data_IF_709451721448
#
_entry.id   IF_709451721448
#
_cell.length_a   1.000
_cell.length_b   1.000
_cell.length_c   1.000
_cell.angle_alpha   90.00
_cell.angle_beta   90.00
_cell.angle_gamma   90.00
#
_symmetry.space_group_name_H-M   'P 1'
#
loop_
_entity.id
_entity.type
_entity.pdbx_description
1 polymer ?
#
# COMPACT_ATOMS: atom_id res chain seq x y z
N UNK A 1 5.82 52.64 13.09
CA UNK A 1 5.48 51.42 13.17
C UNK A 1 4.70 50.93 14.73
N UNK A 2 4.22 49.85 14.39
CA UNK A 2 3.14 49.83 15.03
C UNK A 2 1.61 49.46 14.78
N UNK A 3 1.04 48.73 14.13
CA UNK A 3 -0.22 48.12 14.15
C UNK A 3 -0.58 47.10 14.73
N UNK A 4 -0.83 47.05 15.81
CA UNK A 4 -1.22 45.74 16.68
C UNK A 4 -2.60 45.79 16.25
N UNK A 5 -3.04 44.66 15.71
CA UNK A 5 -4.46 44.00 15.31
C UNK A 5 -4.72 42.51 15.84
N UNK A 6 -4.66 42.63 17.21
CA UNK A 6 -5.74 41.74 17.91
C UNK A 6 -6.50 40.91 17.33
N UNK A 7 -6.30 39.30 17.03
CA UNK A 7 -7.68 38.56 16.76
C UNK A 7 -7.74 38.35 18.13
N UNK A 8 -9.33 37.89 18.09
CA UNK A 8 -10.38 37.40 19.24
C UNK A 8 -12.04 37.97 18.55
N UNK A 9 -12.45 36.79 18.97
CA UNK A 9 -13.89 36.14 18.66
C UNK A 9 -15.07 37.27 19.42
N UNK A 10 -16.07 37.00 18.82
CA UNK A 10 -17.38 37.39 19.44
C UNK A 10 -18.20 36.58 19.55
N UNK A 11 -18.42 36.26 20.82
CA UNK A 11 -20.01 35.30 21.07
C UNK A 11 -21.09 36.62 21.10
N UNK A 12 -21.97 35.67 21.39
CA UNK A 12 -23.80 36.74 21.37
C UNK A 12 -24.77 36.93 20.19
N UNK A 13 -25.69 36.60 20.17
CA UNK A 13 -26.73 35.71 21.21
C UNK A 13 -27.72 35.21 20.29
N UNK A 14 -28.82 34.37 21.24
CA UNK A 14 -30.39 33.51 20.83
C UNK A 14 -31.36 35.19 20.66
N UNK A 15 -32.39 34.49 20.37
CA UNK A 15 -33.72 34.31 20.59
C UNK A 15 -34.73 34.58 19.66
N UNK A 16 -35.73 33.61 19.58
CA UNK A 16 -36.75 33.42 19.18
C UNK A 16 -38.36 34.12 18.64
N UNK A 17 -38.89 33.27 17.51
CA UNK A 17 -40.48 33.85 17.86
C UNK A 17 -41.03 32.51 16.87
N UNK A 18 -41.60 31.53 17.04
CA UNK A 18 -43.16 30.85 16.69
C UNK A 18 -43.78 31.24 15.39
N UNK A 19 -43.91 29.68 15.55
CA UNK A 19 -45.67 29.25 14.51
C UNK A 19 -46.25 30.17 13.53
N UNK A 20 -46.08 28.55 12.57
CA UNK A 20 -47.76 28.53 12.58
C UNK A 20 -47.98 26.95 11.86
N UNK A 21 -49.17 26.70 11.49
CA UNK A 21 -49.34 24.84 11.89
C UNK A 21 -50.44 24.78 10.55
N UNK A 22 -50.30 23.39 9.80
CA UNK A 22 -51.04 22.52 9.52
C UNK A 22 -51.03 21.89 7.97
N UNK A 23 -50.71 20.53 7.50
CA UNK A 23 -51.72 19.28 8.23
C UNK A 23 -52.04 19.15 6.34
N UNK A 24 -51.31 17.85 6.12
CA UNK A 24 -51.99 17.00 5.01
C UNK A 24 -51.21 15.39 5.62
N UNK A 25 -52.11 14.45 4.96
CA UNK A 25 -52.33 13.25 6.09
C UNK A 25 -51.83 12.10 5.27
N UNK A 26 -51.73 10.85 5.93
CA UNK A 26 -51.20 9.32 6.04
C UNK A 26 -51.76 8.77 4.87
N UNK A 27 -50.87 8.13 4.09
CA UNK A 27 -51.23 6.61 3.59
C UNK A 27 -50.31 5.72 3.92
N UNK A 28 -50.46 4.65 4.41
CA UNK A 28 -50.16 3.55 5.29
C UNK A 28 -50.13 2.70 4.20
N UNK A 29 -48.98 1.21 3.86
CA UNK A 29 -49.27 0.05 3.21
C UNK A 29 -48.00 -0.69 4.03
N UNK A 30 -48.76 -1.38 5.45
CA UNK A 30 -47.98 -2.61 5.91
C UNK A 30 -48.85 -3.67 5.03
N UNK A 31 -47.98 -4.61 4.61
CA UNK A 31 -48.68 -6.29 3.84
C UNK A 31 -47.58 -7.27 5.13
N UNK A 32 -49.32 -7.80 5.46
CA UNK A 32 -48.65 -9.01 6.90
C UNK A 32 -48.19 -9.78 6.62
N UNK A 33 -47.42 -10.29 7.03
CA UNK A 33 -47.07 -12.01 7.50
C UNK A 33 -48.11 -12.74 8.22
N UNK A 34 -49.19 -13.57 7.60
CA UNK A 34 -49.72 -14.33 7.97
C UNK A 34 -48.71 -15.92 8.48
N UNK A 35 -49.03 -15.60 9.81
CA UNK A 35 -48.98 -16.94 10.62
C UNK A 35 -50.15 -18.00 10.83
N UNK A 36 -50.66 -18.95 10.40
CA UNK A 36 -52.00 -19.73 10.75
C UNK A 36 -51.77 -20.33 12.09
N UNK A 37 -52.80 -20.43 12.97
CA UNK A 37 -52.39 -21.39 14.24
C UNK A 37 -52.72 -22.74 14.64
N UNK A 38 -52.36 -23.33 15.81
CA UNK A 38 -52.65 -23.80 16.80
C UNK A 38 -51.18 -24.11 17.55
N UNK A 39 -51.75 -23.93 18.91
CA UNK A 39 -52.55 -23.52 19.83
C UNK A 39 -51.70 -23.97 21.08
N UNK A 40 -52.79 -23.38 22.18
CA UNK A 40 -53.08 -23.51 23.57
C UNK A 40 -52.05 -23.00 24.53
N UNK A 41 -52.60 -22.09 25.32
CA UNK A 41 -52.56 -21.72 27.00
C UNK A 41 -50.85 -21.90 27.82
N UNK A 42 -50.68 -21.38 28.66
CA UNK A 42 -51.51 -20.60 29.59
C UNK A 42 -50.47 -19.44 30.17
N UNK A 43 -51.24 -18.44 30.38
CA UNK A 43 -50.92 -17.44 31.90
C UNK A 43 -50.26 -17.98 32.99
N UNK A 44 -48.96 -16.77 33.11
CA UNK A 44 -49.23 -16.65 34.24
C UNK A 44 -48.15 -15.21 34.37
N UNK A 45 -48.79 -13.46 35.01
CA UNK A 45 -47.95 -12.72 34.93
C UNK A 45 -47.70 -12.57 36.73
N UNK A 46 -46.18 -12.44 36.65
CA UNK A 46 -45.86 -11.99 37.72
C UNK A 46 -44.50 -10.67 37.48
N UNK A 47 -45.12 -9.59 38.38
CA UNK A 47 -43.62 -8.65 38.21
C UNK A 47 -42.66 -9.03 39.46
N UNK A 48 -41.56 -8.02 39.00
CA UNK A 48 -40.57 -7.57 40.36
C UNK A 48 -39.30 -8.48 40.37
N UNK A 49 -38.47 -8.35 40.50
CA UNK A 49 -37.19 -7.57 40.65
C UNK A 49 -35.79 -8.35 40.32
N UNK A 50 -34.80 -6.96 40.21
CA UNK A 50 -33.74 -7.29 40.25
C UNK A 50 -32.82 -8.30 41.06
N UNK A 51 -31.92 -8.96 39.55
CA UNK A 51 -30.83 -9.57 39.99
C UNK A 51 -29.57 -9.67 39.09
N UNK A 52 -28.71 -8.96 38.91
CA UNK A 52 -27.37 -8.88 37.72
C UNK A 52 -26.56 -9.74 38.15
N UNK A 53 -26.89 -11.41 37.93
CA UNK A 53 -25.67 -12.07 37.98
C UNK A 53 -24.80 -12.08 36.88
N UNK A 54 -23.94 -11.69 36.91
CA UNK A 54 -22.63 -11.72 35.89
C UNK A 54 -22.38 -13.65 35.76
N UNK A 55 -23.08 -13.81 34.72
CA UNK A 55 -22.94 -15.36 34.32
C UNK A 55 -21.38 -15.04 33.93
N UNK A 56 -20.28 -15.96 34.63
CA UNK A 56 -19.22 -16.45 33.83
C UNK A 56 -19.74 -17.52 32.77
N UNK A 57 -19.40 -16.83 31.35
CA UNK A 57 -19.97 -17.62 29.93
C UNK A 57 -18.06 -18.73 30.70
N UNK A 58 -18.30 -19.88 31.14
CA UNK A 58 -17.97 -21.10 31.40
C UNK A 58 -17.56 -21.11 30.00
N UNK A 59 -16.52 -21.04 28.97
CA UNK A 59 -16.52 -21.82 27.87
C UNK A 59 -16.09 -23.42 28.34
N UNK A 60 -17.30 -24.00 27.58
CA UNK A 60 -16.68 -25.32 27.73
C UNK A 60 -16.32 -25.89 26.81
N UNK A 61 -14.92 -26.29 26.89
CA UNK A 61 -13.65 -26.47 26.18
C UNK A 61 -13.97 -27.62 25.79
N UNK A 62 -14.99 -28.70 25.37
CA UNK A 62 -15.61 -29.79 24.94
C UNK A 62 -16.33 -29.66 23.15
N UNK A 63 -15.61 -28.63 22.95
CA UNK A 63 -15.82 -28.76 21.38
C UNK A 63 -15.21 -29.41 20.86
N UNK A 64 -15.72 -31.15 20.89
CA UNK A 64 -14.75 -32.01 20.15
C UNK A 64 -13.86 -31.56 18.70
N UNK A 65 -12.72 -31.98 19.40
CA UNK A 65 -11.41 -31.97 18.51
C UNK A 65 -11.30 -32.18 17.73
N UNK A 66 -11.30 -31.63 16.20
CA UNK A 66 -11.30 -31.74 14.87
C UNK A 66 -10.03 -32.72 14.50
N UNK A 67 -10.02 -34.06 13.80
CA UNK A 67 -9.70 -34.57 13.61
C UNK A 67 -8.45 -33.98 12.61
N UNK A 68 -7.00 -34.10 12.76
CA UNK A 68 -6.54 -33.65 11.66
C UNK A 68 -6.31 -35.24 10.31
N UNK A 69 -7.15 -34.33 9.37
CA UNK A 69 -7.33 -35.00 8.25
C UNK A 69 -6.23 -35.54 7.48
N UNK A 70 -5.25 -34.86 7.24
CA UNK A 70 -4.26 -34.39 6.21
C UNK A 70 -3.33 -33.74 6.48
N UNK A 71 -2.13 -34.07 6.63
CA UNK A 71 -0.93 -33.22 7.14
C UNK A 71 -0.17 -32.51 6.07
N UNK A 72 0.17 -32.18 5.79
CA UNK A 72 0.84 -30.88 4.80
C UNK A 72 2.35 -30.60 4.84
N UNK A 73 3.26 -31.22 4.58
CA UNK A 73 4.57 -30.47 5.05
C UNK A 73 5.05 -28.97 4.85
N UNK A 74 5.40 -28.53 5.30
CA UNK A 74 5.94 -26.55 5.05
C UNK A 74 7.27 -27.06 5.30
N UNK A 75 7.70 -26.90 3.87
CA UNK A 75 9.45 -26.44 3.87
C UNK A 75 9.46 -25.08 3.61
N UNK A 76 10.82 -24.61 4.14
CA UNK A 76 11.24 -23.17 3.98
C UNK A 76 12.32 -22.83 3.24
N UNK A 77 12.39 -22.23 2.05
CA UNK A 77 14.12 -22.02 1.05
C UNK A 77 13.29 -20.81 0.86
N UNK A 78 14.79 -20.49 -0.01
CA UNK A 78 14.86 -19.26 -0.42
C UNK A 78 15.58 -18.26 0.03
N UNK A 79 16.36 -18.17 1.00
CA UNK A 79 17.99 -17.34 1.23
C UNK A 79 18.40 -16.80 0.48
N UNK A 80 19.08 -17.18 -0.70
CA UNK A 80 19.78 -16.92 -1.61
C UNK A 80 19.12 -16.08 -2.74
N UNK A 81 17.51 -15.75 -2.69
CA UNK A 81 16.89 -15.11 -3.98
C UNK A 81 16.46 -13.90 -3.16
N UNK A 82 16.72 -12.39 -3.92
CA UNK A 82 16.11 -11.81 -3.19
C UNK A 82 14.41 -11.51 -3.50
N UNK A 83 13.42 -12.13 -3.45
CA UNK A 83 12.13 -11.78 -3.64
C UNK A 83 11.10 -10.67 -3.39
N UNK A 84 11.17 -10.07 -4.64
CA UNK A 84 9.92 -8.55 -4.27
C UNK A 84 8.47 -8.89 -4.67
N UNK A 85 7.92 -8.33 -4.16
CA UNK A 85 6.38 -8.79 -3.90
C UNK A 85 5.76 -6.75 -4.86
N UNK A 86 5.09 -6.91 -6.02
CA UNK A 86 4.42 -5.62 -6.28
C UNK A 86 2.88 -5.51 -6.41
N UNK A 87 2.80 -4.58 -5.24
CA UNK A 87 1.34 -4.36 -5.28
C UNK A 87 0.96 -2.94 -6.09
N UNK A 88 -0.19 -3.57 -7.22
CA UNK A 88 -0.12 -2.16 -8.08
C UNK A 88 -2.07 -1.71 -7.37
N UNK A 89 -1.53 -0.42 -7.45
CA UNK A 89 -2.90 0.16 -6.48
C UNK A 89 -3.73 0.67 -7.64
N UNK A 90 -3.83 0.66 -8.95
CA UNK A 90 -4.63 1.53 -10.14
C UNK A 90 -4.99 -0.24 -10.93
N UNK A 91 -4.88 -0.77 -10.16
CA UNK A 91 -5.52 -2.32 -10.93
C UNK A 91 -6.22 -3.47 -10.01
N UNK A 92 -7.55 -3.55 -10.69
CA UNK A 92 -8.26 -4.03 -9.39
C UNK A 92 -7.57 -5.97 -9.98
N UNK A 93 -8.43 -6.45 -9.08
CA UNK A 93 -7.54 -7.98 -8.86
C UNK A 93 -8.77 -8.74 -10.02
N UNK A 94 -9.75 -8.75 -9.96
CA UNK A 94 -10.85 -9.07 -10.61
C UNK A 94 -11.52 -7.92 -12.11
N UNK A 95 -11.65 -7.73 -13.01
CA UNK A 95 -12.29 -7.56 -14.01
C UNK A 95 -13.69 -8.16 -14.60
N UNK A 96 -14.69 -7.56 -14.08
CA UNK A 96 -16.02 -8.37 -13.96
C UNK A 96 -15.88 -9.65 -12.97
N UNK A 97 -15.64 -10.85 -13.61
CA UNK A 97 -15.28 -12.07 -12.79
C UNK A 97 -14.54 -13.54 -13.41
N UNK A 98 -13.66 -12.48 -13.72
CA UNK A 98 -11.98 -12.85 -14.20
C UNK A 98 -11.08 -12.39 -13.51
N UNK A 99 -9.64 -13.23 -13.54
CA UNK A 99 -8.79 -12.43 -13.01
C UNK A 99 -8.31 -11.42 -14.27
N UNK A 100 -7.67 -10.08 -13.70
CA UNK A 100 -7.35 -9.06 -14.80
C UNK A 100 -6.18 -9.61 -14.96
N UNK A 101 -6.03 -9.18 -16.53
CA UNK A 101 -4.26 -9.87 -17.18
C UNK A 101 -3.43 -8.93 -16.49
N UNK A 102 -2.23 -9.60 -16.55
CA UNK A 102 -0.92 -9.10 -15.81
C UNK A 102 -0.61 -8.37 -17.33
N UNK A 103 -0.30 -6.32 -16.83
CA UNK A 103 0.44 -5.59 -18.05
C UNK A 103 1.58 -6.20 -18.49
N UNK A 104 1.53 -5.84 -19.85
CA UNK A 104 2.83 -6.57 -20.35
C UNK A 104 3.75 -5.54 -20.31
N UNK A 105 4.64 -5.67 -19.21
CA UNK A 105 5.98 -4.63 -18.90
C UNK A 105 7.11 -4.64 -20.10
N UNK A 106 7.24 -3.37 -20.08
CA UNK A 106 8.48 -3.55 -21.71
C UNK A 106 9.55 -2.92 -21.06
N UNK A 107 9.82 -2.32 -19.62
CA UNK A 107 11.39 -2.38 -19.16
C UNK A 107 11.15 -2.01 -17.95
N UNK A 108 11.37 -2.86 -16.84
CA UNK A 108 11.95 -2.59 -15.50
C UNK A 108 13.29 -1.86 -15.28
N UNK A 109 13.35 -0.81 -14.34
CA UNK A 109 14.56 -0.33 -13.23
C UNK A 109 14.50 -0.22 -12.13
N UNK A 110 15.63 -0.67 -11.85
CA UNK A 110 15.47 -0.64 -10.05
C UNK A 110 17.03 -0.03 -9.90
N UNK A 111 16.84 0.62 -8.46
CA UNK A 111 17.53 1.17 -7.63
C UNK A 111 18.28 0.25 -6.36
N UNK A 112 19.45 -0.45 -6.32
CA UNK A 112 19.42 -0.91 -5.07
C UNK A 112 19.63 -0.42 -3.73
N UNK A 113 20.18 1.09 -3.75
CA UNK A 113 20.40 1.86 -2.87
C UNK A 113 19.28 2.26 -2.27
N UNK A 114 18.27 2.96 -2.84
CA UNK A 114 17.28 3.59 -2.54
C UNK A 114 15.72 2.52 -2.65
N UNK A 115 16.14 1.36 -3.08
CA UNK A 115 15.01 0.31 -3.25
C UNK A 115 14.11 0.69 -4.30
N UNK A 116 13.81 1.85 -5.10
CA UNK A 116 12.83 2.24 -6.11
C UNK A 116 13.11 1.67 -7.02
N UNK A 117 11.51 1.10 -7.30
CA UNK A 117 11.31 0.22 -8.54
C UNK A 117 10.69 1.47 -9.76
N UNK A 118 10.98 0.95 -10.79
CA UNK A 118 10.41 1.36 -11.91
C UNK A 118 9.55 0.64 -13.14
N UNK A 119 8.64 0.71 -13.21
CA UNK A 119 8.25 -0.34 -14.53
C UNK A 119 7.59 0.57 -15.56
N UNK A 120 7.76 0.37 -16.25
CA UNK A 120 7.55 0.89 -17.75
C UNK A 120 6.43 -0.05 -18.62
N UNK A 121 5.50 0.83 -18.80
CA UNK A 121 3.86 -0.36 -19.27
C UNK A 121 3.53 0.30 -20.60
N UNK A 122 3.76 -0.04 -21.79
CA UNK A 122 3.06 0.69 -22.96
C UNK A 122 1.42 0.55 -23.14
N UNK A 123 1.41 1.88 -23.64
CA UNK A 123 -0.12 2.24 -23.78
C UNK A 123 -0.93 1.57 -24.92
N UNK A 124 -1.84 1.39 -25.22
CA UNK A 124 -2.55 0.71 -26.11
C UNK A 124 -3.14 2.11 -27.22
N UNK A 125 -2.34 2.46 -28.45
CA UNK A 125 -2.53 3.72 -29.14
C UNK A 125 -4.25 3.73 -30.04
N UNK A 126 -4.83 2.45 -30.26
CA UNK A 126 -5.79 2.55 -31.35
C UNK A 126 -7.20 2.84 -30.30
N UNK A 127 -7.65 2.18 -29.34
CA UNK A 127 -8.46 2.37 -28.28
C UNK A 127 -8.81 3.87 -27.92
N UNK A 128 -7.94 4.06 -27.24
CA UNK A 128 -8.34 5.69 -25.83
C UNK A 128 -7.03 6.19 -26.27
N UNK A 129 -6.34 6.68 -27.00
CA UNK A 129 -5.18 7.75 -27.03
C UNK A 129 -5.24 8.47 -27.74
N UNK A 130 -5.38 9.94 -27.48
CA UNK A 130 -5.09 10.83 -28.25
C UNK A 130 -3.73 11.40 -28.19
N UNK A 131 -2.96 11.15 -29.84
CA UNK A 131 -1.44 11.55 -30.35
C UNK A 131 -1.92 12.83 -30.73
N UNK A 132 -2.41 13.64 -30.93
CA UNK A 132 -2.29 15.28 -31.00
C UNK A 132 -1.87 15.75 -29.49
N UNK A 133 -2.65 15.54 -28.44
CA UNK A 133 -2.54 15.98 -27.57
C UNK A 133 -1.25 15.47 -26.86
N UNK A 134 -0.58 14.18 -27.25
CA UNK A 134 0.53 13.57 -26.78
C UNK A 134 1.61 14.05 -26.99
N UNK A 135 1.33 14.58 -28.08
CA UNK A 135 2.46 14.87 -29.14
C UNK A 135 2.92 16.68 -28.81
N UNK A 136 1.78 17.42 -28.66
CA UNK A 136 1.76 18.69 -28.52
C UNK A 136 2.07 19.04 -27.04
N UNK A 137 1.81 18.51 -26.23
CA UNK A 137 2.09 18.82 -24.88
C UNK A 137 3.16 18.65 -24.16
N UNK A 138 3.28 16.99 -24.41
CA UNK A 138 4.00 15.77 -23.67
C UNK A 138 5.13 15.04 -24.07
N UNK A 139 5.82 15.50 -25.59
CA UNK A 139 6.30 14.66 -26.38
C UNK A 139 6.25 13.33 -26.78
N UNK A 140 4.76 12.93 -27.36
CA UNK A 140 4.34 11.45 -27.59
C UNK A 140 4.58 10.26 -26.60
N UNK A 141 4.65 11.01 -25.71
CA UNK A 141 4.47 9.62 -24.65
C UNK A 141 3.28 8.29 -24.86
N UNK A 142 3.54 7.27 -25.36
CA UNK A 142 3.05 6.47 -25.13
C UNK A 142 3.57 5.22 -23.79
N UNK A 143 4.17 5.56 -23.52
CA UNK A 143 4.74 4.63 -21.72
C UNK A 143 4.13 5.64 -20.81
N UNK A 144 3.66 4.20 -19.64
CA UNK A 144 2.83 4.58 -18.65
C UNK A 144 3.86 4.19 -17.35
N UNK A 145 4.56 4.65 -16.99
CA UNK A 145 5.58 4.74 -16.17
C UNK A 145 4.88 4.37 -14.54
N UNK A 146 5.27 3.17 -13.75
CA UNK A 146 4.83 3.29 -12.66
C UNK A 146 6.38 3.07 -11.60
N UNK A 147 6.40 3.83 -10.64
CA UNK A 147 7.08 3.78 -9.31
C UNK A 147 6.34 3.09 -8.16
N UNK A 148 7.35 2.67 -7.45
CA UNK A 148 7.06 2.27 -6.27
C UNK A 148 8.53 2.30 -5.07
N UNK A 149 8.38 2.01 -3.80
CA UNK A 149 9.41 2.24 -3.10
C UNK A 149 9.47 0.45 -2.42
N UNK A 150 10.28 -0.18 -2.53
CA UNK A 150 10.20 -1.26 -1.96
C UNK A 150 10.38 -1.48 0.10
N UNK A 151 9.60 -1.20 0.16
CA UNK A 151 9.66 -1.78 2.23
C UNK A 151 10.13 -2.69 2.67
N UNK A 152 10.89 -3.18 3.11
CA UNK A 152 11.45 -4.61 4.23
C UNK A 152 10.41 -4.72 4.86
N UNK A 153 10.15 -5.77 5.02
CA UNK A 153 8.64 -6.44 5.83
C UNK A 153 9.08 -7.95 6.52
N UNK A 154 9.56 -7.98 7.46
CA UNK A 154 9.81 -9.39 8.18
C UNK A 154 8.27 -10.18 8.71
N UNK A 155 8.92 -11.56 8.17
CA UNK A 155 7.97 -12.24 8.58
C UNK A 155 6.91 -12.85 7.39
N UNK A 156 6.80 -11.95 5.89
CA UNK A 156 5.88 -12.23 5.12
C UNK A 156 6.83 -13.33 4.20
N UNK A 157 5.80 -14.44 3.88
CA UNK A 157 6.06 -15.61 2.52
C UNK A 157 5.76 -15.93 1.86
N UNK A 158 5.93 -15.95 0.86
CA UNK A 158 5.00 -16.63 -1.00
C UNK A 158 5.40 -17.83 -0.37
N UNK A 159 4.33 -18.51 -0.43
CA UNK A 159 3.65 -19.66 -0.58
C UNK A 159 3.69 -20.48 -2.04
N UNK A 160 4.11 -21.77 -2.61
CA UNK A 160 3.67 -21.80 -3.26
C UNK A 160 3.00 -23.92 -3.01
N UNK A 161 2.01 -24.40 -3.39
CA UNK A 161 1.78 -25.60 -3.21
C UNK A 161 2.51 -26.69 -4.37
N UNK A 162 3.14 -27.76 -4.33
CA UNK A 162 3.60 -28.85 -5.37
C UNK A 162 3.63 -30.26 -4.55
N UNK A 163 2.63 -31.14 -5.21
CA UNK A 163 2.56 -32.11 -4.56
C UNK A 163 2.09 -32.62 -3.28
N UNK A 164 1.21 -32.11 -2.97
CA UNK A 164 0.79 -31.24 -1.53
C UNK A 164 1.49 -31.15 -0.36
N UNK A 165 2.92 -30.76 -0.91
CA UNK A 165 3.80 -29.95 0.21
C UNK A 165 3.68 -28.68 -0.13
N UNK A 166 3.96 -27.67 0.74
CA UNK A 166 3.90 -26.62 1.14
C UNK A 166 5.81 -25.51 1.15
N UNK A 167 5.66 -24.72 -0.11
CA UNK A 167 7.05 -24.27 0.23
C UNK A 167 6.72 -23.03 0.11
N UNK A 168 7.89 -22.49 1.56
CA UNK A 168 7.93 -20.97 2.07
C UNK A 168 9.23 -20.29 1.62
N UNK A 169 8.74 -18.99 0.58
CA UNK A 169 9.92 -18.06 -0.07
C UNK A 169 9.85 -17.11 1.03
N UNK A 170 10.88 -16.49 1.47
CA UNK A 170 10.50 -15.07 2.21
C UNK A 170 10.90 -14.33 1.26
N UNK A 171 9.84 -13.34 1.35
CA UNK A 171 9.75 -11.88 0.67
C UNK A 171 11.00 -11.13 1.55
N UNK A 172 11.77 -10.70 0.36
CA UNK A 172 12.79 -9.57 1.14
C UNK A 172 12.21 -8.14 1.32
N UNK A 173 11.37 -7.24 0.19
CA UNK A 173 10.86 -6.65 -0.21
C UNK A 173 9.53 -5.68 -0.30
N UNK A 174 8.58 -5.49 -0.03
CA UNK A 174 7.07 -5.17 -0.91
C UNK A 174 7.54 -4.10 -1.21
N UNK A 175 7.32 -3.21 -2.62
CA UNK A 175 7.06 -2.42 -3.01
C UNK A 175 5.59 -2.22 -3.36
N UNK A 176 4.99 -0.83 -3.03
CA UNK A 176 3.66 -0.57 -3.54
C UNK A 176 4.19 0.43 -4.62
N UNK A 177 3.17 0.14 -5.86
CA UNK A 177 3.26 0.59 -7.22
C UNK A 177 2.56 1.68 -7.70
N UNK A 178 2.81 2.99 -7.69
CA UNK A 178 2.07 4.17 -8.12
C UNK A 178 2.23 4.20 -9.30
N UNK A 179 1.21 5.11 -10.41
CA UNK A 179 1.21 6.22 -11.70
C UNK A 179 2.84 6.74 -10.78
N UNK A 180 3.23 7.44 -12.18
CA UNK A 180 4.23 8.38 -12.04
C UNK A 180 4.66 8.96 -13.25
N UNK A 181 4.38 10.25 -13.69
CA UNK A 181 4.73 10.76 -14.61
C UNK A 181 5.72 11.39 -14.87
N UNK A 182 6.84 11.04 -15.29
CA UNK A 182 7.80 11.16 -15.69
C UNK A 182 8.10 12.27 -16.75
N UNK A 183 7.71 12.16 -17.73
CA UNK A 183 7.45 12.99 -18.61
C UNK A 183 7.07 14.65 -18.14
N UNK A 184 5.76 14.36 -16.57
CA UNK A 184 5.53 15.70 -16.82
C UNK A 184 6.54 16.76 -16.25
N UNK A 185 7.28 16.14 -15.42
CA UNK A 185 8.72 16.14 -14.74
C UNK A 185 9.51 16.92 -15.72
N UNK A 186 10.03 15.82 -16.35
CA UNK A 186 10.88 16.40 -17.80
C UNK A 186 10.62 17.82 -18.40
N UNK A 187 9.00 18.30 -18.93
CA UNK A 187 8.66 19.27 -19.42
C UNK A 187 8.83 20.72 -18.69
N UNK A 188 8.25 20.26 -17.40
CA UNK A 188 8.35 21.46 -16.24
C UNK A 188 10.13 21.51 -16.48
N UNK A 189 11.04 20.80 -16.28
CA UNK A 189 12.17 21.05 -15.76
C UNK A 189 12.76 22.21 -17.10
N UNK A 190 12.34 21.54 -18.25
CA UNK A 190 13.00 22.36 -19.55
C UNK A 190 12.20 23.60 -19.76
N UNK A 191 10.85 23.42 -19.63
CA UNK A 191 10.45 24.60 -19.69
C UNK A 191 10.83 26.09 -18.52
N UNK A 192 11.45 25.30 -17.34
CA UNK A 192 12.07 26.23 -16.10
C UNK A 192 13.43 26.93 -16.56
N UNK A 193 14.14 25.91 -17.56
CA UNK A 193 15.35 25.97 -18.35
C UNK A 193 15.39 27.04 -18.85
N UNK A 194 14.39 26.61 -20.10
CA UNK A 194 14.00 27.73 -21.52
C UNK A 194 14.02 28.99 -20.52
N UNK A 195 13.17 29.07 -19.44
CA UNK A 195 13.01 30.39 -19.36
C UNK A 195 13.74 31.16 -18.37
N UNK A 196 14.86 30.41 -17.68
CA UNK A 196 15.79 31.13 -17.64
C UNK A 196 16.57 31.55 -18.10
N UNK A 197 17.07 30.80 -19.57
CA UNK A 197 17.93 31.04 -21.14
C UNK A 197 17.32 32.68 -21.05
N UNK A 198 15.67 32.42 -21.10
CA UNK A 198 15.30 33.49 -21.75
C UNK A 198 15.46 35.04 -20.90
N UNK A 199 15.10 34.82 -19.66
CA UNK A 199 15.67 35.64 -18.70
C UNK A 199 16.59 35.67 -17.94
N UNK A 200 17.79 35.71 -18.40
CA UNK A 200 19.06 35.67 -17.75
C UNK A 200 19.71 36.94 -16.90
N UNK A 201 19.14 36.41 -15.60
CA UNK A 201 19.30 37.47 -14.29
C UNK A 201 21.00 37.92 -14.45
N UNK A 202 21.27 39.34 -14.56
CA UNK A 202 22.62 39.99 -14.95
C UNK A 202 23.22 39.85 -13.61
N UNK A 203 22.86 39.29 -12.71
CA UNK A 203 23.49 39.29 -11.39
C UNK A 203 24.77 38.04 -11.70
N UNK A 204 24.57 37.21 -12.54
CA UNK A 204 25.19 35.52 -12.97
C UNK A 204 26.28 36.10 -13.57
N UNK A 205 26.82 36.74 -13.60
CA UNK A 205 28.19 37.20 -14.49
C UNK A 205 29.07 35.90 -13.83
N UNK A 206 29.40 35.49 -15.00
CA UNK A 206 30.02 33.99 -14.67
C UNK A 206 31.68 34.37 -14.83
N UNK A 207 32.41 35.22 -14.27
CA UNK A 207 33.66 35.16 -13.62
C UNK A 207 34.25 35.21 -12.00
N UNK A 208 35.21 34.20 -11.69
CA UNK A 208 35.19 33.61 -10.62
C UNK A 208 34.26 32.94 -9.96
N UNK A 209 34.28 31.66 -10.23
CA UNK A 209 33.70 30.59 -9.20
C UNK A 209 34.84 30.05 -8.50
N UNK A 210 35.34 30.50 -7.36
CA UNK A 210 36.43 30.00 -6.32
C UNK A 210 34.96 29.39 -5.33
N UNK A 211 35.27 28.22 -5.11
CA UNK A 211 34.55 26.78 -4.50
C UNK A 211 35.67 26.67 -3.60
N UNK A 212 35.84 28.02 -2.36
CA UNK A 212 36.04 27.86 -1.10
C UNK A 212 35.29 27.71 -0.33
N UNK A 213 34.28 26.93 0.35
CA UNK A 213 33.60 26.65 1.06
C UNK A 213 33.36 25.58 2.12
N UNK A 214 34.95 25.79 2.92
CA UNK A 214 34.40 24.20 3.44
C UNK A 214 33.56 24.84 4.89
N UNK A 215 32.22 24.23 5.14
CA UNK A 215 31.67 24.18 6.34
C UNK A 215 31.71 23.66 7.27
N UNK A 216 32.03 23.83 8.32
CA UNK A 216 32.32 23.03 9.78
C UNK A 216 31.47 22.27 9.81
N UNK A 217 31.66 21.54 10.40
CA UNK A 217 30.74 19.94 10.61
C UNK A 217 29.68 19.62 12.20
N UNK A 218 29.82 20.98 12.89
CA UNK A 218 29.37 20.49 14.33
C UNK A 218 28.38 22.18 14.85
N UNK A 219 27.88 22.66 13.85
CA UNK A 219 26.60 23.48 13.80
C UNK A 219 25.45 22.65 14.42
N UNK A 220 24.50 22.07 15.67
CA UNK A 220 23.45 22.24 15.58
C UNK A 220 22.19 22.25 15.42
N UNK A 221 22.25 23.90 14.96
CA UNK A 221 21.18 24.53 14.16
C UNK A 221 21.13 24.44 12.81
N UNK A 222 21.77 23.41 12.10
CA UNK A 222 21.31 23.22 11.10
C UNK A 222 22.09 21.76 10.73
N UNK A 223 20.90 20.78 10.93
CA UNK A 223 20.33 19.62 10.29
C UNK A 223 21.01 19.98 9.11
N UNK A 224 22.03 19.11 8.41
CA UNK A 224 22.62 19.36 7.20
C UNK A 224 21.49 17.79 6.34
N UNK A 225 20.43 18.20 5.85
CA UNK A 225 19.93 17.15 4.49
C UNK A 225 19.50 15.80 5.31
N UNK A 226 18.57 15.95 6.83
CA UNK A 226 18.66 14.68 7.51
C UNK A 226 17.10 13.83 7.00
N UNK A 227 17.91 12.35 6.88
CA UNK A 227 16.65 11.36 7.15
C UNK A 227 16.21 11.32 5.41
N UNK A 228 15.04 12.42 5.37
CA UNK A 228 14.01 11.95 4.26
C UNK A 228 15.29 12.94 3.06
N UNK A 229 15.57 13.96 2.84
CA UNK A 229 15.91 14.75 2.18
C UNK A 229 17.36 14.10 1.75
N UNK A 230 18.09 13.42 2.57
CA UNK A 230 19.31 12.11 2.20
C UNK A 230 18.71 11.09 1.31
N UNK A 231 17.38 10.52 1.98
CA UNK A 231 16.66 9.65 1.02
C UNK A 231 16.22 10.14 -0.46
N UNK A 232 15.70 11.12 -0.42
CA UNK A 232 15.75 11.41 -2.00
C UNK A 232 16.63 11.91 -2.49
N UNK A 233 17.73 12.38 -2.02
CA UNK A 233 19.10 12.71 -2.63
C UNK A 233 19.70 11.88 -3.13
N UNK A 234 19.92 10.35 -2.54
CA UNK A 234 20.43 9.14 -2.94
C UNK A 234 19.58 8.41 -3.96
N UNK A 235 18.43 8.86 -3.49
CA UNK A 235 17.49 8.61 -4.93
C UNK A 235 17.71 9.18 -6.07
N UNK A 236 17.50 10.16 -6.34
CA UNK A 236 18.11 11.14 -7.61
C UNK A 236 19.70 10.72 -8.14
N UNK A 237 20.53 10.43 -6.85
CA UNK A 237 21.75 10.76 -7.17
C UNK A 237 22.26 9.26 -8.15
N UNK A 238 21.79 7.86 -7.82
CA UNK A 238 21.47 6.68 -8.09
C UNK A 238 21.15 6.48 -9.31
N UNK A 239 21.93 5.88 -9.92
CA UNK A 239 21.74 5.65 -11.71
C UNK A 239 20.94 4.24 -11.83
N UNK A 240 19.75 3.86 -12.56
CA UNK A 240 18.96 2.88 -12.73
C UNK A 240 19.72 1.82 -13.54
N UNK A 241 19.28 0.09 -12.56
CA UNK A 241 19.64 -0.59 -13.24
C UNK A 241 18.78 -1.33 -14.26
N UNK A 242 18.95 -1.47 -15.26
CA UNK A 242 18.25 -1.80 -16.27
C UNK A 242 18.10 -3.57 -16.23
N UNK A 243 16.76 -4.05 -15.69
CA UNK A 243 16.50 -5.26 -15.99
C UNK A 243 15.43 -5.31 -16.83
N UNK A 244 15.45 -6.60 -17.72
CA UNK A 244 14.63 -7.27 -18.51
C UNK A 244 13.69 -8.13 -17.75
N UNK A 245 12.44 -7.93 -18.05
CA UNK A 245 11.17 -8.49 -18.15
C UNK A 245 11.38 -9.96 -18.30
N UNK A 246 11.49 -10.92 -17.24
CA UNK A 246 11.56 -12.67 -18.05
C UNK A 246 9.82 -13.03 -17.69
N UNK A 247 9.01 -12.87 -18.43
CA UNK A 247 7.54 -13.82 -17.78
C UNK A 247 7.96 -15.66 -17.89
N UNK A 248 7.03 -16.43 -17.42
CA UNK A 248 6.99 -17.46 -17.29
C UNK A 248 8.57 -18.38 -16.52
N UNK A 249 9.17 -17.59 -15.89
CA UNK A 249 10.21 -17.89 -15.27
C UNK A 249 9.85 -18.99 -13.74
N UNK A 250 8.93 -18.84 -13.60
CA UNK A 250 8.11 -19.75 -12.28
C UNK A 250 8.69 -21.38 -12.42
N UNK A 251 8.25 -21.52 -13.46
CA UNK A 251 8.57 -23.29 -13.43
C UNK A 251 10.20 -23.34 -13.22
N UNK A 252 11.11 -22.52 -13.17
CA UNK A 252 12.62 -22.70 -13.59
C UNK A 252 13.23 -22.10 -11.83
N UNK A 253 12.26 -21.15 -11.01
CA UNK A 253 12.33 -20.94 -9.71
C UNK A 253 11.61 -22.34 -9.05
N UNK A 254 10.14 -22.51 -9.47
CA UNK A 254 9.83 -24.19 -8.61
C UNK A 254 11.04 -24.93 -8.43
N UNK A 255 11.77 -25.40 -9.98
CA UNK A 255 12.23 -26.34 -9.28
C UNK A 255 13.86 -26.04 -9.02
N UNK A 256 14.24 -24.72 -8.87
CA UNK A 256 15.13 -24.10 -7.89
C UNK A 256 14.91 -24.34 -6.43
N UNK A 257 13.57 -23.71 -5.74
CA UNK A 257 13.26 -23.73 -4.32
C UNK A 257 13.15 -25.58 -3.95
N UNK A 258 12.42 -25.98 -5.04
CA UNK A 258 12.42 -27.90 -4.57
C UNK A 258 13.60 -28.02 -4.33
N UNK A 259 14.93 -28.10 -5.32
CA UNK A 259 15.97 -28.24 -4.79
C UNK A 259 16.87 -28.30 -3.97
N UNK A 260 16.66 -27.11 -3.45
CA UNK A 260 17.13 -26.72 -2.01
C UNK A 260 16.48 -26.93 -1.22
N UNK A 261 15.22 -27.33 -1.10
CA UNK A 261 14.37 -28.00 0.17
C UNK A 261 14.39 -29.71 0.23
N UNK A 262 14.91 -30.37 -0.33
CA UNK A 262 15.13 -32.04 -0.25
C UNK A 262 16.05 -31.78 0.41
N UNK A 263 17.33 -31.29 0.93
CA UNK A 263 18.17 -31.66 1.79
C UNK A 263 18.51 -30.83 2.72
N UNK A 264 17.27 -29.74 3.33
CA UNK A 264 17.52 -29.16 4.82
C UNK A 264 16.15 -29.81 5.65
N UNK A 265 16.02 -30.72 6.51
CA UNK A 265 15.55 -30.73 7.54
C UNK A 265 14.92 -29.82 8.83
N UNK A 266 14.39 -28.87 8.81
CA UNK A 266 14.36 -27.96 10.12
C UNK A 266 13.76 -29.04 11.82
N UNK A 267 14.69 -28.02 12.46
CA UNK A 267 14.38 -28.20 13.98
C UNK A 267 14.11 -27.17 14.68
N UNK A 268 12.84 -27.52 15.25
CA UNK A 268 12.46 -26.45 16.35
C UNK A 268 13.69 -25.95 17.24
N UNK A 269 13.80 -25.24 17.46
CA UNK A 269 14.89 -24.67 18.19
C UNK A 269 14.70 -24.09 19.93
N UNK A 270 13.52 -23.84 19.93
CA UNK A 270 13.02 -23.51 21.49
C UNK A 270 11.58 -24.18 21.57
N UNK A 271 11.82 -24.63 23.30
CA UNK A 271 10.67 -24.83 23.64
C UNK A 271 9.43 -24.50 23.95
N UNK A 272 8.08 -24.25 24.29
CA UNK A 272 6.81 -23.78 23.81
C UNK A 272 7.17 -22.46 25.09
N UNK A 273 8.02 -23.01 26.42
CA UNK A 273 7.78 -22.35 27.79
C UNK A 273 8.90 -20.84 27.13
N UNK A 274 10.09 -21.35 26.60
CA UNK A 274 10.83 -20.04 26.10
C UNK A 274 10.38 -19.20 25.01
N UNK A 275 9.41 -20.06 24.01
CA UNK A 275 8.91 -18.79 22.88
C UNK A 275 7.42 -17.99 23.30
N UNK A 276 7.03 -18.15 23.96
CA UNK A 276 6.18 -17.55 25.17
C UNK A 276 6.46 -16.17 25.95
N UNK A 277 7.74 -16.41 26.40
CA UNK A 277 8.55 -15.42 26.95
C UNK A 277 9.26 -14.64 26.15
N UNK A 278 9.64 -14.82 24.47
CA UNK A 278 10.17 -14.22 24.04
C UNK A 278 9.44 -13.24 23.16
N UNK A 279 7.48 -13.99 22.92
CA UNK A 279 6.70 -12.76 22.63
C UNK A 279 5.98 -11.77 23.16
N UNK A 280 6.29 -11.51 24.74
CA UNK A 280 5.64 -10.87 25.62
C UNK A 280 7.08 -9.84 25.80
#
# INVERSE_FOLDING_TARGET
>A
MSIDNKLFVTEEEEEDRTQDRADVEDESNDVDMIESENGTSCAVDNRQRENEQEGEEAYDDDEEDDPVVEELPLNISGNDESLHVFQYANRPRLVGRKPAEHPFISAARYKPKSSLWELDIPLDDQSFYNKDKAEADWNGVNIQTLKGVGVENDGQYAAFVKDMQVYLVPVERVAQLKPYFRYIDDVNVTRKQEDAKRNPNPSSQRAQVVTMSVKSVNDPSQNRLTGSLLAHKVADEEANLELTWAEDTFEQFKDSVVKETEGKILIASENQEDYIDNLV
#
